data_IF_837939075160
#
_entry.id   IF_837939075160
#
_cell.length_a   1.000
_cell.length_b   1.000
_cell.length_c   1.000
_cell.angle_alpha   90.00
_cell.angle_beta   90.00
_cell.angle_gamma   90.00
#
_symmetry.space_group_name_H-M   'P 1'
#
loop_
_entity.id
_entity.type
_entity.pdbx_description
1 polymer ?
#
# COMPACT_ATOMS: atom_id res chain seq x y z
N UNK A 1 31.75 6.89 9.04
CA UNK A 1 31.34 5.89 9.78
C UNK A 1 30.62 4.98 8.28
N UNK A 2 30.65 3.72 8.06
CA UNK A 2 29.51 3.15 6.96
C UNK A 2 28.55 3.09 7.88
N UNK A 3 27.57 3.55 7.28
CA UNK A 3 26.02 3.46 8.05
C UNK A 3 25.43 1.70 7.32
N UNK A 4 25.90 0.98 8.23
CA UNK A 4 25.20 -0.90 8.66
C UNK A 4 23.80 -0.06 8.56
N UNK A 5 23.44 -1.21 8.04
CA UNK A 5 21.68 -1.54 7.50
C UNK A 5 21.53 -2.59 7.79
N UNK A 6 21.67 -3.36 8.74
CA UNK A 6 21.43 -5.01 8.65
C UNK A 6 19.89 -5.26 8.48
N UNK A 7 19.85 -6.19 7.32
CA UNK A 7 18.39 -7.19 7.14
C UNK A 7 18.46 -8.64 7.49
N UNK A 8 19.06 -9.14 8.22
CA UNK A 8 19.78 -10.00 8.38
C UNK A 8 20.14 -10.44 10.30
N UNK A 9 20.20 -12.14 10.95
CA UNK A 9 20.52 -12.28 12.01
C UNK A 9 22.06 -12.05 12.34
N UNK A 10 22.31 -12.21 10.59
CA UNK A 10 24.11 -12.60 10.36
C UNK A 10 24.77 -11.02 10.40
N UNK A 11 23.77 -10.06 9.63
CA UNK A 11 24.21 -8.86 9.50
C UNK A 11 24.27 -7.64 11.06
N UNK A 12 23.30 -8.70 11.98
CA UNK A 12 23.12 -7.69 13.13
C UNK A 12 24.31 -8.02 14.15
N UNK A 13 25.13 -9.39 13.70
CA UNK A 13 26.80 -9.60 14.33
C UNK A 13 27.35 -8.65 14.26
N UNK A 14 27.70 -8.26 12.86
CA UNK A 14 28.66 -7.39 12.43
C UNK A 14 28.19 -6.29 13.09
N UNK A 15 27.30 -5.78 13.64
CA UNK A 15 27.31 -4.22 13.97
C UNK A 15 27.70 -4.35 15.30
N UNK A 16 29.10 -3.40 15.91
CA UNK A 16 29.86 -3.10 16.66
C UNK A 16 28.86 -2.83 17.75
N UNK A 17 29.26 -3.87 18.64
CA UNK A 17 28.58 -3.85 20.19
C UNK A 17 27.22 -4.97 20.38
N UNK A 18 26.82 -5.16 19.21
CA UNK A 18 25.86 -6.73 19.39
C UNK A 18 26.77 -8.04 19.49
N UNK A 19 26.13 -8.33 20.61
CA UNK A 19 26.64 -10.02 20.33
C UNK A 19 25.48 -10.97 20.64
N UNK A 20 25.84 -12.32 20.75
CA UNK A 20 24.59 -13.20 21.12
C UNK A 20 23.81 -12.97 21.71
N UNK A 21 24.15 -12.84 23.10
CA UNK A 21 22.99 -12.50 24.07
C UNK A 21 21.96 -11.39 23.76
N UNK A 22 22.36 -10.02 23.16
CA UNK A 22 21.72 -9.29 22.18
C UNK A 22 20.75 -9.72 21.23
N UNK A 23 21.32 -9.89 20.46
CA UNK A 23 20.74 -11.03 18.68
C UNK A 23 19.28 -11.99 19.54
N UNK A 24 20.05 -13.10 21.09
CA UNK A 24 18.81 -13.75 20.62
C UNK A 24 17.94 -13.17 21.55
N UNK A 25 17.87 -11.75 22.36
CA UNK A 25 16.68 -10.99 22.88
C UNK A 25 16.08 -9.81 22.18
N UNK A 26 16.73 -9.05 21.01
CA UNK A 26 16.03 -8.13 20.47
C UNK A 26 16.04 -7.97 18.80
N UNK A 27 16.92 -9.16 18.60
CA UNK A 27 17.22 -9.15 16.76
C UNK A 27 15.93 -8.66 16.15
N UNK A 28 14.41 -9.36 16.35
CA UNK A 28 13.29 -9.35 15.95
C UNK A 28 12.75 -8.13 15.86
N UNK A 29 12.41 -7.40 17.04
CA UNK A 29 12.37 -6.26 16.90
C UNK A 29 12.66 -5.51 16.16
N UNK A 30 13.75 -5.07 16.00
CA UNK A 30 15.18 -4.35 15.42
C UNK A 30 15.34 -4.86 13.81
N UNK A 31 15.47 -5.93 13.54
CA UNK A 31 15.06 -6.32 12.00
C UNK A 31 13.71 -5.75 11.28
N UNK A 32 12.78 -6.35 12.36
CA UNK A 32 10.80 -5.61 12.27
C UNK A 32 11.21 -4.31 11.60
N UNK A 33 11.70 -3.23 12.92
CA UNK A 33 11.48 -1.90 12.50
C UNK A 33 12.90 -1.32 11.38
N UNK A 34 14.12 -1.98 11.00
CA UNK A 34 14.72 -1.79 9.89
C UNK A 34 14.76 -1.77 8.50
N UNK A 35 13.53 -3.19 8.42
CA UNK A 35 12.35 -3.78 7.41
C UNK A 35 11.47 -2.82 7.12
N UNK A 36 11.05 -2.43 8.19
CA UNK A 36 9.72 -1.34 8.26
C UNK A 36 10.22 0.08 7.47
N UNK A 37 12.01 0.70 8.11
CA UNK A 37 12.34 1.25 7.81
C UNK A 37 12.72 1.62 6.08
N UNK A 38 13.31 0.18 5.80
CA UNK A 38 13.65 0.10 4.59
C UNK A 38 12.82 -0.13 3.36
N UNK A 39 11.78 -0.79 3.40
CA UNK A 39 10.38 -0.86 2.60
C UNK A 39 9.58 0.68 2.65
N UNK A 40 9.89 1.53 3.76
CA UNK A 40 9.04 2.49 3.72
C UNK A 40 8.28 2.10 5.07
N UNK A 41 7.07 2.49 5.45
CA UNK A 41 6.06 2.76 5.87
C UNK A 41 5.20 3.18 4.57
N UNK A 42 5.39 1.97 3.33
CA UNK A 42 4.62 1.88 2.39
C UNK A 42 3.50 2.23 3.01
N UNK A 43 3.10 3.71 2.52
CA UNK A 43 1.51 3.78 3.17
C UNK A 43 0.06 3.13 2.67
N UNK A 44 0.49 3.01 1.90
CA UNK A 44 -0.77 1.84 0.84
C UNK A 44 -0.40 0.36 0.37
N UNK A 45 -0.78 -0.41 0.67
CA UNK A 45 -0.61 -1.65 0.06
C UNK A 45 -1.65 -2.72 -0.20
N UNK A 46 -1.00 -3.82 -1.34
CA UNK A 46 -2.02 -4.53 -2.09
C UNK A 46 -2.54 -5.61 -1.39
N UNK A 47 -3.44 -5.68 -0.93
CA UNK A 47 -3.89 -6.75 0.08
C UNK A 47 -4.23 -7.96 -0.81
N UNK A 48 -5.13 -8.35 -1.62
CA UNK A 48 -6.36 -9.64 -2.30
C UNK A 48 -6.13 -9.17 -4.04
N UNK A 49 -5.90 -9.39 -4.45
CA UNK A 49 -6.54 -9.57 -6.12
C UNK A 49 -7.56 -10.68 -6.60
N UNK A 50 -8.98 -9.64 -7.08
CA UNK A 50 -9.70 -10.98 -7.16
C UNK A 50 -9.91 -10.65 -8.63
N UNK A 51 -9.23 -11.80 -9.38
CA UNK A 51 -9.32 -11.76 -10.78
C UNK A 51 -10.81 -11.71 -11.57
N UNK A 52 -11.85 -12.51 -11.19
CA UNK A 52 -13.12 -12.49 -11.79
C UNK A 52 -14.20 -11.04 -11.95
N UNK A 53 -13.94 -10.34 -10.55
CA UNK A 53 -14.09 -8.58 -11.03
C UNK A 53 -13.44 -7.90 -11.42
N UNK A 54 -12.01 -8.74 -11.40
CA UNK A 54 -10.92 -7.31 -11.84
C UNK A 54 -10.76 -5.98 -10.73
N UNK A 55 -10.62 -6.60 -9.62
CA UNK A 55 -10.61 -5.98 -8.34
C UNK A 55 -9.56 -6.30 -7.63
N UNK A 56 -8.86 -4.98 -7.13
CA UNK A 56 -7.62 -5.28 -6.14
C UNK A 56 -7.96 -4.78 -4.73
N UNK A 57 -7.84 -5.15 -3.70
CA UNK A 57 -8.41 -4.61 -2.35
C UNK A 57 -6.77 -4.12 -1.77
N UNK A 58 -7.08 -3.01 -1.30
CA UNK A 58 -5.80 -2.03 -0.68
C UNK A 58 -5.89 -1.80 0.49
N UNK A 59 -4.86 -1.99 1.49
CA UNK A 59 -4.70 -1.69 2.75
C UNK A 59 -4.37 0.68 2.76
N UNK A 60 -5.38 0.95 3.41
CA UNK A 60 -4.94 2.04 3.78
C UNK A 60 -4.31 2.24 5.26
N UNK A 61 -4.27 3.71 5.98
CA UNK A 61 -4.08 3.60 6.97
C UNK A 61 -5.34 3.88 7.73
N UNK A 62 -5.61 3.45 8.94
CA UNK A 62 -6.96 3.90 8.94
C UNK A 62 -7.69 5.31 8.81
N UNK A 63 -8.72 5.44 8.70
CA UNK A 63 -9.46 6.76 8.12
C UNK A 63 -11.12 6.69 8.44
N UNK A 64 -10.98 8.11 8.25
CA UNK A 64 -12.60 8.25 8.30
C UNK A 64 -13.30 9.00 7.29
N UNK A 65 -14.62 9.66 7.57
CA UNK A 65 -15.00 10.23 6.58
C UNK A 65 -14.43 11.48 5.57
N UNK A 66 -13.77 12.13 6.84
CA UNK A 66 -13.33 13.19 6.55
C UNK A 66 -11.70 12.97 6.31
N UNK A 67 -10.79 12.61 6.25
CA UNK A 67 -9.81 11.93 6.14
C UNK A 67 -9.42 10.93 5.36
N UNK A 68 -10.87 10.45 4.65
CA UNK A 68 -10.48 9.59 2.92
C UNK A 68 -9.98 10.81 1.82
N UNK A 69 -10.35 11.42 1.50
CA UNK A 69 -10.55 12.42 0.89
C UNK A 69 -8.94 12.61 0.47
N UNK A 70 -7.83 13.17 1.64
CA UNK A 70 -6.57 13.17 1.50
C UNK A 70 -5.85 12.12 1.16
N UNK A 71 -6.11 10.80 1.75
CA UNK A 71 -5.41 9.50 1.70
C UNK A 71 -5.49 9.27 0.11
N UNK A 72 -7.03 9.38 -0.15
CA UNK A 72 -7.00 8.98 -1.65
C UNK A 72 -6.47 9.72 -2.33
N UNK A 73 -6.56 11.24 -2.25
CA UNK A 73 -5.40 11.74 -3.56
C UNK A 73 -3.99 11.60 -3.11
N UNK A 74 -3.16 11.38 -1.57
CA UNK A 74 -2.24 10.77 -2.03
C UNK A 74 -1.79 9.48 -2.97
N UNK A 75 -3.02 8.36 -2.59
CA UNK A 75 -2.79 7.58 -3.28
C UNK A 75 -2.48 7.23 -4.88
N UNK A 76 -3.82 8.35 -5.11
CA UNK A 76 -3.82 7.99 -6.65
C UNK A 76 -2.48 9.52 -7.24
N UNK A 77 -1.83 10.50 -6.01
CA UNK A 77 -0.90 10.71 -6.48
C UNK A 77 0.28 9.60 -6.35
N UNK A 78 0.91 8.78 -5.76
CA UNK A 78 1.49 7.73 -5.71
C UNK A 78 1.40 6.87 -6.94
N UNK A 79 -0.09 6.40 -7.67
CA UNK A 79 -0.19 5.74 -8.73
C UNK A 79 0.53 6.63 -9.89
N UNK A 80 0.67 8.10 -9.78
CA UNK A 80 0.81 8.75 -11.10
C UNK A 80 -0.03 9.21 -11.81
N UNK A 81 -1.35 8.34 -10.98
CA UNK A 81 -2.97 8.97 -12.17
C UNK A 81 -3.77 10.09 -11.70
N UNK A 82 -4.43 10.14 -12.47
CA UNK A 82 -5.17 11.14 -12.43
C UNK A 82 -7.13 11.53 -11.88
N UNK A 83 -7.38 12.24 -10.70
CA UNK A 83 -8.41 12.23 -10.88
C UNK A 83 -9.76 12.72 -11.68
N UNK A 84 -10.41 12.21 -12.58
CA UNK A 84 -11.53 12.47 -13.26
C UNK A 84 -12.43 13.08 -12.57
N UNK A 85 -13.20 11.92 -11.83
CA UNK A 85 -14.88 12.42 -10.99
C UNK A 85 -14.54 11.75 -9.93
N UNK A 86 -15.02 12.78 -9.28
CA UNK A 86 -15.09 12.59 -7.67
C UNK A 86 -16.56 12.40 -7.35
N UNK A 87 -17.22 11.08 -6.70
CA UNK A 87 -18.61 10.99 -5.69
C UNK A 87 -18.59 10.54 -4.75
N UNK A 88 -19.49 11.43 -3.74
CA UNK A 88 -19.25 10.87 -1.99
C UNK A 88 -20.88 10.49 -1.90
N UNK A 89 -20.90 9.67 -1.33
CA UNK A 89 -22.72 9.28 -0.65
C UNK A 89 -22.57 9.04 0.92
N UNK A 90 -23.45 8.60 1.53
CA UNK A 90 -23.23 8.55 3.16
C UNK A 90 -21.78 7.85 3.71
N UNK A 91 -22.00 6.46 2.94
CA UNK A 91 -20.77 6.00 3.45
C UNK A 91 -20.08 5.41 2.70
N UNK A 92 -19.63 5.66 1.22
CA UNK A 92 -19.07 5.30 0.32
C UNK A 92 -18.31 6.16 -0.67
N UNK A 93 -17.05 6.11 -0.57
CA UNK A 93 -16.63 7.53 -1.66
C UNK A 93 -16.29 6.64 -3.20
N UNK A 94 -16.51 7.23 -3.75
CA UNK A 94 -16.20 6.35 -5.57
C UNK A 94 -15.76 7.29 -6.40
N UNK A 95 -14.70 7.30 -7.00
CA UNK A 95 -13.39 8.13 -7.24
C UNK A 95 -12.93 7.87 -8.85
N UNK A 96 -13.83 8.12 -9.93
CA UNK A 96 -12.78 7.87 -11.14
C UNK A 96 -11.36 8.06 -11.66
N UNK A 97 -11.13 7.14 -11.53
CA UNK A 97 -9.12 7.77 -12.03
C UNK A 97 -8.59 6.87 -13.47
N UNK A 98 -7.94 7.46 -13.76
CA UNK A 98 -6.92 7.60 -14.67
C UNK A 98 -5.69 7.21 -14.57
N UNK A 99 -5.47 6.00 -14.74
CA UNK A 99 -4.00 5.86 -14.79
C UNK A 99 -3.47 5.26 -16.04
N UNK A 100 -2.70 5.92 -16.95
CA UNK A 100 -1.66 5.75 -18.35
C UNK A 100 -2.52 5.64 -18.98
N UNK A 101 -4.44 6.28 -19.12
CA UNK A 101 -5.31 5.79 -20.23
C UNK A 101 -6.54 4.48 -19.67
N UNK A 102 -6.12 4.11 -18.71
CA UNK A 102 -7.45 3.23 -18.29
C UNK A 102 -8.06 3.75 -17.01
N UNK A 103 -9.27 3.56 -17.37
CA UNK A 103 -10.07 4.28 -16.29
C UNK A 103 -10.54 3.09 -14.89
N UNK A 104 -10.18 3.79 -13.95
CA UNK A 104 -10.56 2.58 -13.06
C UNK A 104 -11.41 3.49 -11.46
N UNK A 105 -12.31 2.76 -11.07
CA UNK A 105 -12.93 3.18 -9.78
C UNK A 105 -11.97 2.80 -8.55
N UNK A 106 -11.54 4.13 -7.59
CA UNK A 106 -11.20 4.18 -6.73
C UNK A 106 -12.81 4.20 -5.53
N UNK A 107 -12.81 3.06 -4.49
CA UNK A 107 -13.48 3.23 -3.57
C UNK A 107 -13.28 2.84 -2.51
N UNK A 108 -14.08 3.22 -1.81
CA UNK A 108 -13.61 4.06 0.23
C UNK A 108 -14.77 3.76 0.72
N UNK A 109 -14.84 2.24 1.75
CA UNK A 109 -16.24 2.12 2.45
C UNK A 109 -15.70 2.99 3.32
N UNK A 110 -16.88 3.59 4.59
CA UNK A 110 -16.16 4.26 5.82
C UNK A 110 -16.29 3.15 6.75
N UNK A 111 -17.36 2.42 6.97
CA UNK A 111 -17.43 1.10 8.09
C UNK A 111 -16.61 0.38 8.85
N UNK A 112 -16.20 -0.23 7.48
CA UNK A 112 -14.93 -1.48 7.08
C UNK A 112 -13.87 -1.12 7.21
N UNK A 113 -13.38 0.37 6.81
CA UNK A 113 -12.19 1.13 6.22
C UNK A 113 -11.40 0.13 5.07
N UNK A 114 -12.90 -0.33 4.43
CA UNK A 114 -12.44 -1.11 2.90
C UNK A 114 -12.04 -0.22 1.82
N UNK A 115 -11.25 -0.42 0.95
CA UNK A 115 -10.56 0.78 -0.02
C UNK A 115 -10.44 -0.41 -1.49
N UNK A 116 -10.27 -0.37 -2.33
CA UNK A 116 -10.15 -1.11 -3.35
C UNK A 116 -10.53 -0.31 -4.30
N UNK A 117 -9.06 -0.84 -5.85
CA UNK A 117 -9.47 -0.34 -7.03
C UNK A 117 -10.44 -1.45 -7.79
N UNK A 118 -11.50 -1.04 -8.86
CA UNK A 118 -12.13 -2.23 -9.56
C UNK A 118 -11.93 -1.53 -11.10
N UNK A 119 -11.76 -2.12 -12.28
CA UNK A 119 -11.91 -2.00 -13.57
C UNK A 119 -13.66 -1.39 -13.98
N UNK A 120 -13.91 -0.63 -14.92
CA UNK A 120 -15.19 -0.45 -15.24
C UNK A 120 -16.03 -1.62 -16.07
N UNK A 121 -15.19 -2.67 -16.41
CA UNK A 121 -15.38 -3.90 -16.98
C UNK A 121 -14.40 -4.87 -16.30
N UNK A 122 -14.92 -6.03 -16.89
CA UNK A 122 -14.54 -7.07 -16.49
C UNK A 122 -13.52 -7.70 -17.47
N UNK A 123 -13.53 -7.28 -19.16
CA UNK A 123 -12.57 -7.32 -20.08
C UNK A 123 -11.42 -6.30 -20.17
N UNK A 124 -11.14 -5.62 -19.15
CA UNK A 124 -10.19 -4.49 -19.06
C UNK A 124 -9.96 -3.85 -18.26
N UNK A 125 -8.56 -3.87 -18.22
CA UNK A 125 -8.08 -3.15 -16.65
C UNK A 125 -7.52 -4.32 -15.73
N UNK A 126 -7.29 -5.44 -16.38
CA UNK A 126 -6.86 -6.72 -15.50
C UNK A 126 -5.32 -6.38 -15.83
N UNK A 127 -4.74 -6.20 -16.45
CA UNK A 127 -2.84 -6.06 -17.05
C UNK A 127 -2.52 -4.65 -15.74
N UNK A 128 -3.70 -3.97 -16.25
CA UNK A 128 -3.22 -1.95 -15.08
C UNK A 128 -3.34 -2.76 -13.64
N UNK A 129 -4.38 -3.42 -12.85
CA UNK A 129 -4.32 -3.62 -11.44
C UNK A 129 -3.17 -4.83 -11.09
N UNK A 130 -3.62 -5.86 -12.19
CA UNK A 130 -2.26 -6.60 -11.62
C UNK A 130 -0.79 -5.66 -12.31
N UNK A 131 0.18 -4.68 -12.42
CA UNK A 131 0.70 -3.82 -12.33
C UNK A 131 0.48 -3.25 -11.54
N UNK A 132 -0.30 -2.18 -10.64
CA UNK A 132 -0.73 -1.57 -9.99
C UNK A 132 -0.34 -2.69 -8.27
N UNK A 133 -1.23 -3.73 -8.09
CA UNK A 133 -0.89 -5.00 -7.56
C UNK A 133 0.69 -4.82 -6.93
N UNK A 134 1.66 -5.23 -8.29
CA UNK A 134 3.03 -5.53 -8.22
C UNK A 134 3.70 -4.22 -7.70
N UNK A 135 3.19 -2.99 -7.85
CA UNK A 135 4.28 -1.93 -7.86
C UNK A 135 3.75 -1.46 -5.68
N UNK A 136 2.60 -1.61 -5.42
CA UNK A 136 2.07 -2.13 -3.71
C UNK A 136 2.92 -2.70 -3.13
N UNK A 137 3.37 -4.61 -3.83
CA UNK A 137 3.86 -5.25 -3.22
C UNK A 137 5.38 -4.89 -2.55
N UNK A 138 5.63 -3.60 -3.37
CA UNK A 138 7.64 -3.39 -3.04
C UNK A 138 7.69 -2.89 -1.62
#
# INVERSE_FOLDING_TARGET
>A
MADILPTSYGEMLAVNGVGQRKLDKYADVFLDLIQEHITGHAKFLASHYIADEVKLIVTFPSFDHDSYPQLAEEFVALLSAKVVEKQQDADLHTWLIDFEGCRLMLRGEHYSESVWLESLSVEEGSEELEFIASLLCK
#
